data_IF_717387107959
#
_entry.id   IF_717387107959
#
_cell.length_a   1.000
_cell.length_b   1.000
_cell.length_c   1.000
_cell.angle_alpha   90.00
_cell.angle_beta   90.00
_cell.angle_gamma   90.00
#
_symmetry.space_group_name_H-M   'P 1'
#
loop_
_entity.id
_entity.type
_entity.pdbx_description
1 polymer ?
#
# COMPACT_ATOMS: atom_id res chain seq x y z
N UNK A 1 9.64 8.19 20.14
CA UNK A 1 10.88 7.62 20.01
C UNK A 1 11.34 6.43 20.98
N UNK A 2 10.95 5.46 21.12
CA UNK A 2 11.27 4.00 21.78
C UNK A 2 12.33 3.35 21.00
N UNK A 3 13.14 3.15 21.38
CA UNK A 3 14.43 2.34 21.07
C UNK A 3 14.31 1.01 21.35
N UNK A 4 14.49 0.36 20.97
CA UNK A 4 14.54 -1.44 21.59
C UNK A 4 16.22 -1.88 22.34
N UNK A 5 15.63 -2.93 23.10
CA UNK A 5 16.82 -2.98 23.85
C UNK A 5 17.98 -3.70 22.99
N UNK A 6 18.05 -3.77 21.43
CA UNK A 6 19.03 -4.24 20.69
C UNK A 6 19.78 -2.66 19.91
N UNK A 7 19.60 -1.86 20.48
CA UNK A 7 19.58 -0.68 19.88
C UNK A 7 19.60 -0.41 18.05
N UNK A 8 18.71 -1.48 17.87
CA UNK A 8 18.00 -1.28 16.26
C UNK A 8 16.74 -0.44 16.45
N UNK A 9 16.81 0.27 15.40
CA UNK A 9 16.09 1.54 14.95
C UNK A 9 14.56 0.74 14.46
N UNK A 10 13.52 0.68 15.48
CA UNK A 10 12.42 0.24 14.93
C UNK A 10 11.24 1.54 14.87
N UNK A 11 11.42 2.09 13.82
CA UNK A 11 10.40 3.34 13.44
C UNK A 11 8.69 2.23 13.65
N UNK A 12 8.36 1.63 14.91
CA UNK A 12 7.16 1.75 15.37
C UNK A 12 6.12 2.80 15.57
N UNK A 13 6.32 4.17 14.87
CA UNK A 13 5.64 5.16 15.59
C UNK A 13 5.23 6.25 14.58
N UNK A 14 5.70 5.86 13.52
CA UNK A 14 5.15 7.17 12.10
C UNK A 14 4.16 6.47 11.56
N UNK A 15 2.83 6.19 12.19
CA UNK A 15 1.26 6.19 11.25
C UNK A 15 1.38 7.12 9.94
N UNK A 16 2.35 6.13 8.59
CA UNK A 16 1.98 6.90 7.39
C UNK A 16 0.33 7.08 7.38
N UNK A 17 0.48 8.68 7.23
CA UNK A 17 -1.22 8.89 7.03
C UNK A 17 -1.86 8.51 6.60
N UNK A 18 -2.77 7.70 6.79
CA UNK A 18 -3.87 6.66 5.64
C UNK A 18 -4.57 7.41 5.33
N UNK A 19 -5.09 8.05 3.90
CA UNK A 19 -4.52 6.60 2.84
C UNK A 19 -2.91 7.05 2.15
N UNK A 20 -1.64 6.24 2.01
CA UNK A 20 -1.09 7.02 1.73
C UNK A 20 -1.22 6.83 -0.06
N UNK A 21 -1.28 8.70 -0.54
CA UNK A 21 -1.51 9.03 -1.56
C UNK A 21 -0.20 9.10 -2.42
N UNK A 22 0.20 8.76 -3.90
CA UNK A 22 0.75 9.23 -4.55
C UNK A 22 -0.27 9.92 -6.04
N UNK A 23 0.90 11.38 -6.15
CA UNK A 23 0.39 12.11 -7.21
C UNK A 23 1.37 11.85 -8.68
N UNK A 24 0.80 11.60 -9.72
CA UNK A 24 1.08 11.16 -11.05
C UNK A 24 1.22 12.57 -11.98
N UNK A 25 1.34 12.32 -13.18
CA UNK A 25 1.51 13.14 -14.27
C UNK A 25 -0.59 13.40 -14.34
N UNK A 26 -0.49 14.56 -14.97
CA UNK A 26 -2.12 14.93 -15.83
C UNK A 26 -2.96 14.90 -14.11
N UNK A 27 -2.19 15.12 -13.20
CA UNK A 27 -3.41 15.21 -11.76
C UNK A 27 -3.75 13.81 -11.85
N UNK A 28 -3.47 12.66 -12.28
CA UNK A 28 -3.79 11.23 -11.83
C UNK A 28 -3.33 10.98 -10.17
N UNK A 29 -4.08 10.01 -9.50
CA UNK A 29 -3.90 9.97 -7.83
C UNK A 29 -4.01 8.33 -7.68
N UNK A 30 -3.26 8.15 -7.02
CA UNK A 30 -3.50 6.67 -6.44
C UNK A 30 -3.13 6.77 -5.25
N UNK A 31 -4.37 6.20 -4.51
CA UNK A 31 -4.57 6.33 -2.93
C UNK A 31 -4.60 4.86 -2.09
N UNK A 32 -3.52 4.33 -1.44
CA UNK A 32 -3.89 2.77 -0.39
C UNK A 32 -4.59 3.28 0.68
N UNK A 33 -5.76 2.48 1.14
CA UNK A 33 -6.29 2.32 2.45
C UNK A 33 -6.41 1.04 3.59
N UNK A 34 -5.35 1.00 4.27
CA UNK A 34 -5.55 -0.59 4.94
C UNK A 34 -7.59 -0.92 5.41
N UNK A 35 -7.65 -1.92 5.13
CA UNK A 35 -8.97 -2.85 5.53
C UNK A 35 -8.21 -3.12 6.94
N UNK A 36 -9.63 -2.60 7.74
CA UNK A 36 -9.72 -3.42 9.19
C UNK A 36 -10.08 -4.49 9.46
N UNK A 37 -10.31 -5.28 8.21
CA UNK A 37 -11.30 -6.87 8.49
C UNK A 37 -10.27 -7.45 8.20
N UNK A 38 -8.81 -7.59 7.37
CA UNK A 38 -8.23 -8.53 7.02
C UNK A 38 -6.54 -8.36 7.38
N UNK A 39 -5.88 -8.91 8.13
CA UNK A 39 -4.70 -8.21 8.10
C UNK A 39 -3.82 -8.39 7.08
N UNK A 40 -2.87 -7.53 6.75
CA UNK A 40 -2.37 -7.00 5.75
C UNK A 40 -2.94 -6.91 4.36
N UNK A 41 -4.23 -6.24 4.87
CA UNK A 41 -5.36 -5.92 3.44
C UNK A 41 -5.51 -5.12 3.44
N UNK A 42 -5.07 -4.34 1.83
CA UNK A 42 -5.41 -3.10 1.30
C UNK A 42 -6.75 -2.71 0.56
N UNK A 43 -7.11 -1.40 0.81
CA UNK A 43 -7.98 -0.66 -0.79
C UNK A 43 -7.02 0.03 -1.24
N UNK A 44 -6.91 -0.26 -2.53
CA UNK A 44 -6.17 0.65 -3.90
C UNK A 44 -7.12 1.18 -4.94
N UNK A 45 -7.09 2.80 -4.77
CA UNK A 45 -8.23 3.32 -5.66
C UNK A 45 -7.45 4.11 -6.70
N UNK A 46 -7.72 4.07 -7.93
CA UNK A 46 -7.40 4.97 -8.55
C UNK A 46 -8.48 6.25 -9.33
N UNK A 47 -7.77 7.96 -9.13
CA UNK A 47 -8.54 8.59 -9.82
C UNK A 47 -7.90 9.31 -10.62
N UNK A 48 -8.75 10.09 -11.84
CA UNK A 48 -8.12 10.94 -12.83
C UNK A 48 -7.41 10.12 -13.90
N UNK A 49 -7.81 8.40 -14.12
CA UNK A 49 -7.10 8.39 -14.92
C UNK A 49 -7.49 8.41 -16.34
N UNK A 50 -7.21 7.76 -17.85
CA UNK A 50 -8.03 7.95 -18.87
C UNK A 50 -9.15 6.80 -18.55
N UNK A 51 -9.98 7.30 -19.67
CA UNK A 51 -11.55 6.03 -19.45
C UNK A 51 -10.77 4.66 -20.19
N UNK A 52 -10.56 3.60 -19.63
CA UNK A 52 -10.00 2.23 -20.67
C UNK A 52 -8.92 2.46 -20.52
N UNK A 53 -8.03 2.83 -19.72
CA UNK A 53 -6.68 3.12 -19.89
C UNK A 53 -6.78 1.87 -18.98
N UNK A 54 -5.42 0.90 -19.96
CA UNK A 54 -4.84 -0.18 -19.08
C UNK A 54 -3.29 0.00 -18.84
N UNK A 55 -3.17 -0.31 -17.14
CA UNK A 55 -2.33 0.03 -16.16
C UNK A 55 -1.95 -1.88 -16.29
N UNK A 56 -0.24 -1.52 -15.99
CA UNK A 56 0.32 -2.85 -14.87
C UNK A 56 0.47 -2.42 -13.89
N UNK A 57 -0.34 -3.41 -12.84
CA UNK A 57 0.03 -3.45 -11.88
C UNK A 57 1.22 -4.19 -11.22
N UNK A 58 2.01 -3.74 -10.17
CA UNK A 58 3.40 -4.79 -10.52
C UNK A 58 3.28 -4.74 -8.24
N UNK A 59 2.97 -5.45 -7.59
CA UNK A 59 3.27 -5.68 -6.33
C UNK A 59 4.45 -6.52 -5.98
N UNK A 60 5.32 -5.77 -5.27
CA UNK A 60 6.85 -6.88 -4.64
C UNK A 60 6.94 -6.97 -2.81
N UNK A 61 6.49 -7.78 -2.77
CA UNK A 61 6.48 -7.94 -1.54
C UNK A 61 7.47 -9.20 -1.33
N UNK A 62 8.85 -8.51 -0.49
CA UNK A 62 9.77 -9.57 0.48
C UNK A 62 10.27 -10.13 -0.88
N UNK A 63 10.93 -9.63 -1.67
CA UNK A 63 11.36 -10.33 -2.90
C UNK A 63 10.41 -11.15 -3.97
N UNK A 64 9.46 -11.72 -3.84
CA UNK A 64 8.52 -11.73 -4.26
C UNK A 64 7.63 -10.68 -5.46
N UNK A 65 7.51 -11.27 -6.70
CA UNK A 65 6.96 -10.31 -7.68
C UNK A 65 5.23 -10.39 -8.20
N UNK A 66 4.24 -10.22 -7.92
CA UNK A 66 2.97 -10.15 -8.62
C UNK A 66 3.12 -9.24 -9.66
N UNK A 67 2.58 -9.54 -10.85
CA UNK A 67 2.00 -8.69 -11.95
C UNK A 67 1.14 -9.31 -12.53
N UNK A 68 -0.16 -7.52 -12.32
CA UNK A 68 -1.69 -7.74 -13.32
C UNK A 68 -1.34 -6.45 -14.13
N UNK A 69 -2.55 -6.71 -14.91
CA UNK A 69 -2.71 -6.59 -16.25
C UNK A 69 -4.56 -5.72 -15.53
N UNK A 70 -4.28 -4.72 -15.52
CA UNK A 70 -6.01 -3.80 -15.51
C UNK A 70 -6.35 -2.92 -16.23
N UNK A 71 -7.66 -2.53 -16.61
CA UNK A 71 -8.55 -1.83 -17.40
C UNK A 71 -9.03 -1.07 -16.28
N UNK A 72 -8.50 0.29 -16.29
CA UNK A 72 -9.68 1.52 -15.62
C UNK A 72 -10.74 1.43 -16.23
N UNK A 73 -11.88 1.73 -15.22
CA UNK A 73 -13.14 1.62 -15.65
C UNK A 73 -13.49 3.24 -16.75
N UNK A 74 -14.40 2.94 -17.16
CA UNK A 74 -15.27 4.36 -18.12
C UNK A 74 -15.37 5.55 -17.52
N UNK A 75 -15.14 5.88 -16.07
CA UNK A 75 -15.30 6.97 -15.61
C UNK A 75 -13.68 7.44 -15.05
N UNK A 76 -12.44 6.58 -15.68
CA UNK A 76 -11.36 6.91 -15.31
C UNK A 76 -10.91 6.39 -13.45
N UNK A 77 -11.67 5.79 -12.95
CA UNK A 77 -12.12 5.27 -12.00
C UNK A 77 -11.82 4.04 -11.28
N UNK A 78 -10.97 3.37 -10.40
CA UNK A 78 -10.98 1.72 -10.22
C UNK A 78 -10.67 1.73 -9.02
N UNK A 79 -10.88 0.94 -8.32
CA UNK A 79 -11.02 -0.03 -6.66
C UNK A 79 -10.10 -1.67 -6.86
N UNK A 80 -9.28 -1.75 -6.46
CA UNK A 80 -8.57 -3.52 -6.54
C UNK A 80 -8.11 -3.51 -4.61
N UNK A 81 -8.90 -5.14 -4.50
CA UNK A 81 -7.97 -5.45 -2.94
C UNK A 81 -6.74 -5.59 -3.27
N UNK A 82 -5.64 -5.60 -2.32
CA UNK A 82 -4.16 -6.08 -2.40
C UNK A 82 -4.03 -6.69 -1.28
N UNK A 83 -3.53 -7.52 -1.31
CA UNK A 83 -3.14 -8.23 0.17
C UNK A 83 -1.35 -8.64 0.03
N UNK A 84 -0.51 -8.48 0.89
CA UNK A 84 0.68 -9.25 0.28
C UNK A 84 0.45 -10.34 0.83
N UNK A 85 1.04 -11.43 -0.24
CA UNK A 85 1.39 -12.73 -0.02
C UNK A 85 2.19 -13.60 0.22
N UNK A 86 2.68 -13.14 1.74
CA UNK A 86 3.88 -13.87 2.47
C UNK A 86 3.32 -15.07 3.78
N UNK A 87 3.37 -15.98 3.52
CA UNK A 87 3.03 -17.40 4.60
C UNK A 87 3.82 -17.22 5.75
N UNK A 88 5.09 -16.88 5.43
CA UNK A 88 6.14 -17.20 6.50
C UNK A 88 7.18 -16.35 7.38
N UNK A 89 7.11 -15.16 7.15
CA UNK A 89 7.57 -13.39 7.44
C UNK A 89 6.87 -13.15 8.42
N UNK A 90 7.21 -12.59 9.66
CA UNK A 90 6.58 -11.49 10.69
C UNK A 90 6.98 -9.92 10.13
N UNK A 91 7.46 -9.75 9.55
CA UNK A 91 7.81 -8.31 8.77
C UNK A 91 7.98 -8.43 7.68
N UNK A 92 8.23 -7.42 7.14
CA UNK A 92 8.19 -7.12 5.25
C UNK A 92 8.00 -5.67 5.00
N UNK A 93 8.59 -5.73 3.81
CA UNK A 93 8.43 -4.42 2.81
C UNK A 93 7.34 -4.98 1.63
N UNK A 94 6.25 -4.08 1.59
CA UNK A 94 5.87 -4.37 0.37
C UNK A 94 5.94 -2.81 -0.88
N UNK A 95 5.90 -3.45 -2.23
CA UNK A 95 6.15 -1.75 -2.85
C UNK A 95 5.13 -2.35 -3.50
N UNK A 96 4.20 -1.45 -3.94
CA UNK A 96 3.44 -1.60 -5.04
C UNK A 96 3.82 -0.33 -6.06
N UNK A 97 3.80 -0.68 -7.57
CA UNK A 97 4.36 -0.06 -9.07
C UNK A 97 2.88 0.33 -9.44
N UNK A 98 2.46 1.18 -10.10
CA UNK A 98 1.68 1.18 -11.54
C UNK A 98 2.38 1.79 -12.15
N UNK A 99 2.36 0.90 -13.84
CA UNK A 99 3.24 1.23 -14.84
C UNK A 99 1.97 1.50 -16.29
N UNK A 100 2.04 2.84 -16.13
CA UNK A 100 1.26 3.37 -17.37
C UNK A 100 2.01 3.19 -19.26
N UNK A 101 2.20 1.94 -19.57
CA UNK A 101 2.56 2.50 -20.77
C UNK A 101 2.43 3.14 -21.84
N UNK A 102 1.72 3.52 -22.12
CA UNK A 102 1.01 4.97 -23.25
C UNK A 102 1.70 5.91 -22.51
N UNK A 103 2.32 6.33 -21.10
CA UNK A 103 2.87 7.47 -21.18
C UNK A 103 4.68 7.53 -19.89
N UNK A 104 4.86 6.01 -20.51
CA UNK A 104 6.18 5.86 -19.72
C UNK A 104 5.79 6.58 -18.36
N UNK A 105 5.03 6.20 -17.35
CA UNK A 105 4.82 6.91 -16.39
C UNK A 105 4.55 5.24 -15.04
N UNK A 106 5.50 5.77 -14.59
CA UNK A 106 5.59 4.61 -13.04
C UNK A 106 4.75 5.84 -11.26
N UNK A 107 3.94 5.08 -11.20
CA UNK A 107 4.00 5.56 -9.44
C UNK A 107 4.14 4.53 -8.64
N UNK A 108 5.00 4.64 -7.38
CA UNK A 108 5.12 3.73 -6.38
C UNK A 108 4.64 4.25 -5.48
N UNK A 109 3.87 2.97 -4.47
CA UNK A 109 3.31 3.14 -3.04
C UNK A 109 4.27 2.11 -2.23
N UNK A 110 5.29 2.68 -1.33
CA UNK A 110 5.93 1.30 -0.21
C UNK A 110 5.13 1.67 0.83
N UNK A 111 5.28 0.16 1.62
CA UNK A 111 4.92 0.04 2.94
C UNK A 111 5.00 -1.26 3.87
N UNK A 112 6.03 -0.51 5.07
CA UNK A 112 6.59 -1.40 6.20
C UNK A 112 5.49 -2.24 6.58
N UNK A 113 4.86 -3.58 6.74
CA UNK A 113 4.44 -4.01 7.37
C UNK A 113 4.75 -5.57 8.59
N UNK A 114 3.71 -5.94 8.90
CA UNK A 114 4.06 -6.61 9.96
C UNK A 114 2.82 -8.03 10.19
N UNK A 115 3.32 -9.24 10.36
CA UNK A 115 2.88 -10.26 10.69
C UNK A 115 2.98 -11.61 12.02
N UNK A 116 1.84 -12.00 12.28
CA UNK A 116 0.51 -11.87 12.67
C UNK A 116 0.92 -10.73 13.34
N UNK A 117 -0.46 -9.63 13.27
CA UNK A 117 -0.54 -8.24 13.59
C UNK A 117 -0.72 -9.28 15.29
N UNK A 118 0.12 -8.21 16.32
CA UNK A 118 0.23 -8.14 17.89
C UNK A 118 -0.94 -7.18 17.79
N UNK A 119 -2.01 -7.88 18.45
CA UNK A 119 -2.90 -6.91 19.17
C UNK A 119 -2.65 -6.73 20.43
N UNK A 120 -1.77 -5.84 20.42
CA UNK A 120 -1.10 -5.08 21.76
C UNK A 120 -2.12 -4.51 22.34
N UNK A 121 -2.60 -4.51 23.21
CA UNK A 121 -3.98 -3.58 23.74
C UNK A 121 -3.93 -1.99 23.38
N UNK A 122 -4.80 -1.53 22.64
CA UNK A 122 -5.11 0.02 22.38
C UNK A 122 -5.66 0.43 23.41
N UNK A 123 -5.01 0.37 24.83
CA UNK A 123 -5.07 1.10 25.57
C UNK A 123 -4.89 2.86 24.79
N UNK A 124 -7.06 2.86 24.54
CA UNK A 124 -6.86 4.31 24.77
C UNK A 124 -6.43 5.25 25.86
N UNK A 125 -5.18 5.64 25.74
CA UNK A 125 -4.90 6.68 26.89
C UNK A 125 -5.97 7.66 26.35
N UNK A 126 -6.96 7.19 27.72
CA UNK A 126 -7.86 8.21 27.68
C UNK A 126 -7.30 9.53 28.84
N UNK A 127 -6.37 10.76 28.64
CA UNK A 127 -6.02 11.66 29.64
C UNK A 127 -6.81 12.15 30.13
N UNK A 128 -6.75 11.69 31.55
CA UNK A 128 -7.11 12.50 32.74
C UNK A 128 -6.28 13.67 33.20
#
# INVERSE_FOLDING_TARGET
>A
MLIADDNSFCSAANIVPFPIEVLGKEGRKISMERMDTLPASYWVYFQNFKPNEIVYFQSITSGEIHRDVLQINENGEMHMQYVPVVKDKKFGESTFQIVIPETDETMELSEIWRWPYDEGPFEKQINN
#
